data_IF_633334099272
#
_entry.id   IF_633334099272
#
_cell.length_a   1.000
_cell.length_b   1.000
_cell.length_c   1.000
_cell.angle_alpha   90.00
_cell.angle_beta   90.00
_cell.angle_gamma   90.00
#
_symmetry.space_group_name_H-M   'P 1'
#
loop_
_entity.id
_entity.type
_entity.pdbx_description
1 polymer ?
#
# COMPACT_ATOMS: atom_id res chain seq x y z
N UNK A 1 41.22 41.23 6.23
CA UNK A 1 41.01 39.62 6.03
C UNK A 1 39.15 39.48 5.94
N UNK A 2 38.89 39.64 4.70
CA UNK A 2 37.26 39.97 4.45
C UNK A 2 36.96 38.08 4.32
N UNK A 3 36.25 37.93 5.01
CA UNK A 3 35.72 36.43 5.10
C UNK A 3 34.51 37.03 4.18
N UNK A 4 34.24 36.78 2.63
CA UNK A 4 33.16 36.93 1.77
C UNK A 4 32.46 35.77 1.81
N UNK A 5 31.62 35.59 2.87
CA UNK A 5 30.73 34.45 2.22
C UNK A 5 29.79 34.32 1.57
N UNK A 6 30.38 34.73 0.52
CA UNK A 6 29.29 34.40 -0.95
C UNK A 6 28.81 33.04 -0.65
N UNK A 7 27.21 33.00 -1.16
CA UNK A 7 26.77 31.79 -1.15
C UNK A 7 27.32 31.28 -2.00
N UNK A 8 28.46 30.05 -2.14
CA UNK A 8 29.16 29.24 -3.27
C UNK A 8 27.95 29.29 -4.33
N UNK A 9 28.07 29.56 -5.20
CA UNK A 9 27.39 29.48 -6.75
C UNK A 9 27.53 27.79 -7.02
N UNK A 10 26.49 27.29 -6.46
CA UNK A 10 26.49 25.59 -6.41
C UNK A 10 25.98 25.41 -8.24
N UNK A 11 26.70 25.24 -8.79
CA UNK A 11 26.39 25.12 -10.22
C UNK A 11 25.34 24.04 -10.55
N UNK A 12 24.15 24.04 -11.07
CA UNK A 12 23.44 23.23 -11.29
C UNK A 12 23.49 21.89 -11.69
N UNK A 13 25.26 21.59 -12.08
CA UNK A 13 25.37 20.09 -12.40
C UNK A 13 25.16 19.23 -11.18
N UNK A 14 25.88 19.74 -9.90
CA UNK A 14 25.93 19.19 -9.02
C UNK A 14 25.06 18.85 -8.09
N UNK A 15 23.61 19.37 -8.67
CA UNK A 15 22.68 19.79 -8.10
C UNK A 15 21.86 18.01 -8.71
N UNK A 16 22.05 18.07 -10.44
CA UNK A 16 21.25 17.21 -10.67
C UNK A 16 22.20 15.90 -10.51
N UNK A 17 23.36 15.89 -10.31
CA UNK A 17 24.20 14.62 -9.89
C UNK A 17 23.96 13.84 -8.27
N UNK A 18 23.81 14.89 -7.41
CA UNK A 18 23.55 14.63 -6.36
C UNK A 18 21.69 14.03 -6.23
N UNK A 19 20.62 14.61 -6.79
CA UNK A 19 19.88 14.50 -7.47
C UNK A 19 19.32 12.66 -7.99
N UNK A 20 20.11 12.73 -9.41
CA UNK A 20 19.80 11.72 -9.91
C UNK A 20 20.59 10.17 -8.65
N UNK A 21 21.59 10.48 -8.03
CA UNK A 21 22.09 9.65 -6.97
C UNK A 21 20.69 9.23 -6.15
N UNK A 22 20.27 10.63 -5.34
CA UNK A 22 18.76 10.31 -4.72
C UNK A 22 18.08 9.33 -4.70
N UNK A 23 17.85 9.85 -6.41
CA UNK A 23 16.42 8.69 -7.09
C UNK A 23 16.81 7.82 -7.12
N UNK A 24 18.09 7.38 -7.58
CA UNK A 24 18.99 5.85 -7.73
C UNK A 24 18.40 5.31 -6.65
N UNK A 25 19.15 5.59 -5.43
CA UNK A 25 18.37 4.75 -3.72
C UNK A 25 17.39 5.19 -3.14
N UNK A 26 16.98 6.02 -3.29
CA UNK A 26 15.37 5.90 -3.28
C UNK A 26 14.30 5.07 -3.58
N UNK A 27 14.67 4.78 -5.03
CA UNK A 27 13.82 3.72 -6.06
C UNK A 27 14.34 2.56 -5.31
N UNK A 28 15.37 2.05 -5.27
CA UNK A 28 15.94 0.69 -4.72
C UNK A 28 15.12 0.46 -3.66
N UNK A 29 15.25 1.40 -2.34
CA UNK A 29 14.50 1.25 -1.47
C UNK A 29 13.12 1.08 -1.03
N UNK A 30 12.91 1.92 -2.35
CA UNK A 30 11.38 2.08 -1.80
C UNK A 30 10.33 0.64 -3.03
N UNK A 31 11.19 0.18 -4.01
CA UNK A 31 11.13 -0.96 -4.43
C UNK A 31 11.53 -2.39 -3.45
N UNK A 32 12.04 -2.08 -2.88
CA UNK A 32 12.24 -3.31 -1.47
C UNK A 32 11.54 -3.20 -0.75
N UNK A 33 10.79 -1.96 -0.22
CA UNK A 33 9.97 -1.68 0.53
C UNK A 33 9.08 -2.27 0.41
N UNK A 34 8.46 -1.79 -1.22
CA UNK A 34 7.03 -2.36 -1.91
C UNK A 34 6.91 -4.24 -1.76
N UNK A 35 8.37 -4.78 -2.29
CA UNK A 35 8.71 -6.14 -2.35
C UNK A 35 7.79 -6.86 -1.20
N UNK A 36 8.81 -6.30 0.24
CA UNK A 36 9.11 -7.19 1.60
C UNK A 36 7.58 -6.70 1.98
N UNK A 37 6.88 -6.08 1.76
CA UNK A 37 5.76 -5.79 2.71
C UNK A 37 4.29 -6.93 1.48
N UNK A 38 4.68 -6.64 0.85
CA UNK A 38 3.93 -7.79 -0.13
C UNK A 38 4.19 -9.36 0.10
N UNK A 39 5.38 -9.30 0.69
CA UNK A 39 5.69 -10.90 0.73
C UNK A 39 5.66 -10.74 2.50
N UNK A 40 5.32 -9.82 3.31
CA UNK A 40 5.00 -10.29 4.29
C UNK A 40 3.18 -10.35 4.46
N UNK A 41 2.49 -9.65 3.77
CA UNK A 41 1.13 -10.11 3.86
C UNK A 41 0.63 -11.63 3.53
N UNK A 42 1.77 -12.03 2.51
CA UNK A 42 1.62 -13.24 1.81
C UNK A 42 1.97 -14.21 3.22
N UNK A 43 3.13 -13.82 3.55
CA UNK A 43 3.54 -15.23 4.89
C UNK A 43 2.65 -15.32 5.78
N UNK A 44 2.14 -13.56 6.13
CA UNK A 44 0.89 -13.61 7.53
C UNK A 44 -0.34 -14.67 6.95
N UNK A 45 -0.77 -14.13 5.72
CA UNK A 45 -1.91 -14.91 4.96
C UNK A 45 -1.85 -16.45 5.12
N UNK A 46 -0.75 -17.02 4.95
CA UNK A 46 -0.54 -18.54 5.24
C UNK A 46 -0.23 -19.28 6.24
N UNK A 47 0.62 -18.39 7.53
CA UNK A 47 0.46 -18.69 8.68
C UNK A 47 -0.94 -18.44 8.90
N UNK A 48 -1.76 -17.40 8.96
CA UNK A 48 -2.95 -17.22 9.09
C UNK A 48 -4.04 -18.40 9.19
N UNK A 49 -4.13 -19.12 7.45
CA UNK A 49 -4.62 -20.22 6.82
C UNK A 49 -4.23 -21.66 7.26
N UNK A 50 -2.89 -21.93 7.97
CA UNK A 50 -2.36 -23.24 8.67
C UNK A 50 -3.38 -22.89 9.99
N UNK A 51 -3.14 -21.76 10.49
CA UNK A 51 -3.60 -21.72 12.38
C UNK A 51 -4.91 -22.37 12.13
N UNK A 52 -5.81 -21.46 11.16
CA UNK A 52 -7.22 -21.71 11.11
C UNK A 52 -7.82 -22.74 10.62
N UNK A 53 -6.82 -24.22 9.70
CA UNK A 53 -6.85 -25.13 9.45
C UNK A 53 -7.06 -26.01 10.76
N UNK A 54 -6.16 -25.84 11.36
CA UNK A 54 -5.98 -26.35 12.86
C UNK A 54 -6.62 -26.30 13.73
N UNK A 55 -7.42 -25.26 13.77
CA UNK A 55 -8.33 -24.68 14.70
C UNK A 55 -9.81 -25.53 14.20
N UNK A 56 -10.00 -25.61 13.33
CA UNK A 56 -11.11 -26.55 12.56
C UNK A 56 -10.79 -27.98 12.56
N UNK A 57 -9.70 -28.44 12.90
CA UNK A 57 -9.35 -29.31 12.77
C UNK A 57 -9.33 -29.95 14.79
N UNK A 58 -8.82 -29.43 15.74
CA UNK A 58 -8.29 -29.41 16.76
C UNK A 58 -10.17 -28.86 17.95
N UNK A 59 -10.57 -28.32 17.36
CA UNK A 59 -11.66 -27.13 18.38
C UNK A 59 -12.80 -27.08 17.23
N UNK A 60 -13.04 -27.79 16.67
CA UNK A 60 -14.46 -28.15 15.49
C UNK A 60 -15.74 -26.99 16.74
N UNK A 61 -16.17 -27.41 18.15
CA UNK A 61 -17.36 -26.85 18.28
C UNK A 61 -17.37 -25.58 18.63
N UNK A 62 -15.51 -24.98 18.76
CA UNK A 62 -15.81 -23.60 18.93
C UNK A 62 -15.65 -22.96 17.78
N UNK A 63 -15.08 -23.16 16.81
CA UNK A 63 -15.38 -22.77 15.04
C UNK A 63 -16.31 -22.35 14.99
N UNK A 64 -17.55 -23.04 15.20
CA UNK A 64 -18.69 -23.48 14.96
C UNK A 64 -19.48 -22.38 15.65
N UNK A 65 -19.11 -21.75 16.74
CA UNK A 65 -19.48 -20.70 17.25
C UNK A 65 -19.08 -19.23 16.74
N UNK A 66 -17.97 -19.66 16.36
CA UNK A 66 -17.16 -18.36 15.65
C UNK A 66 -17.93 -18.25 14.57
N UNK A 67 -18.42 -19.20 13.29
CA UNK A 67 -19.19 -18.80 12.25
C UNK A 67 -20.54 -18.27 12.91
N UNK A 68 -21.30 -18.71 13.79
CA UNK A 68 -22.64 -18.23 14.58
C UNK A 68 -22.13 -16.94 14.91
N UNK A 69 -21.19 -16.42 15.22
CA UNK A 69 -21.04 -14.93 15.63
C UNK A 69 -20.64 -14.15 14.52
N UNK A 70 -19.99 -14.06 13.65
CA UNK A 70 -19.98 -14.21 11.80
C UNK A 70 -21.33 -13.69 11.77
N UNK A 71 -22.42 -14.65 11.78
CA UNK A 71 -23.80 -14.97 11.02
C UNK A 71 -24.35 -14.13 11.73
N UNK A 72 -24.29 -13.71 13.07
CA UNK A 72 -25.17 -12.75 13.89
C UNK A 72 -24.85 -11.40 13.73
N UNK A 73 -23.54 -10.99 13.83
CA UNK A 73 -22.78 -9.91 13.14
C UNK A 73 -23.43 -9.32 12.27
N UNK A 74 -23.80 -10.14 10.76
CA UNK A 74 -24.58 -9.94 9.80
C UNK A 74 -26.19 -9.64 9.67
N UNK A 75 -27.17 -9.95 11.11
CA UNK A 75 -28.08 -9.56 11.32
C UNK A 75 -29.08 -10.67 10.92
N UNK A 76 -28.25 -12.22 10.97
CA UNK A 76 -29.00 -13.53 10.30
C UNK A 76 -29.65 -13.73 11.71
N UNK A 77 -31.23 -13.66 11.61
CA UNK A 77 -31.93 -14.18 12.48
C UNK A 77 -31.30 -15.72 13.37
N UNK A 78 -31.44 -15.89 14.80
CA UNK A 78 -31.42 -16.96 15.42
C UNK A 78 -31.60 -17.90 14.90
N UNK A 79 -32.84 -18.05 14.24
CA UNK A 79 -33.65 -19.48 14.18
C UNK A 79 -32.99 -19.65 12.70
N UNK A 80 -32.33 -19.25 11.95
CA UNK A 80 -31.72 -19.90 10.73
C UNK A 80 -30.07 -20.02 11.43
N UNK A 81 -29.28 -19.20 11.94
CA UNK A 81 -27.54 -19.56 12.26
C UNK A 81 -27.38 -20.76 13.03
N UNK A 82 -28.35 -21.54 13.10
CA UNK A 82 -28.06 -23.42 13.29
C UNK A 82 -27.57 -24.27 12.07
N UNK A 83 -28.44 -23.97 10.99
CA UNK A 83 -28.64 -23.97 9.53
C UNK A 83 -27.56 -24.17 8.44
N UNK A 84 -27.32 -22.88 8.89
CA UNK A 84 -26.40 -21.98 8.49
C UNK A 84 -25.08 -22.22 8.21
N UNK A 85 -24.86 -22.48 9.95
CA UNK A 85 -23.29 -23.02 10.43
C UNK A 85 -23.00 -24.56 9.72
N UNK A 86 -24.04 -25.71 10.23
CA UNK A 86 -24.41 -26.56 9.67
C UNK A 86 -23.74 -26.89 8.19
N UNK A 87 -24.48 -26.08 7.54
CA UNK A 87 -24.41 -25.93 5.81
C UNK A 87 -22.77 -25.59 5.98
N UNK A 88 -22.58 -24.74 6.10
CA UNK A 88 -21.19 -23.79 6.08
C UNK A 88 -19.49 -25.03 6.21
N UNK A 89 -20.17 -25.60 7.32
CA UNK A 89 -19.23 -26.41 8.41
C UNK A 89 -19.26 -28.35 7.42
N UNK A 90 -19.86 -28.33 6.99
CA UNK A 90 -19.64 -29.58 5.79
C UNK A 90 -18.92 -29.67 5.33
N UNK A 91 -18.03 -28.70 4.71
CA UNK A 91 -16.67 -28.74 3.74
C UNK A 91 -15.30 -28.39 4.70
N UNK A 92 -14.75 -28.55 4.98
CA UNK A 92 -13.36 -27.88 5.69
C UNK A 92 -12.94 -27.04 4.84
N UNK A 93 -13.05 -27.17 3.19
CA UNK A 93 -11.98 -26.07 2.75
C UNK A 93 -13.00 -24.72 2.94
N UNK A 94 -14.22 -24.80 2.64
CA UNK A 94 -15.08 -24.01 3.04
C UNK A 94 -15.26 -23.02 3.80
N UNK A 95 -15.32 -23.78 5.04
CA UNK A 95 -15.13 -23.18 6.27
C UNK A 95 -14.18 -22.61 6.75
N UNK A 96 -12.68 -23.14 6.34
CA UNK A 96 -11.24 -22.21 6.37
C UNK A 96 -11.48 -21.18 5.64
N UNK A 97 -12.48 -21.20 4.24
CA UNK A 97 -12.12 -19.90 3.64
C UNK A 97 -13.27 -18.89 3.67
N UNK A 98 -14.80 -19.58 4.21
CA UNK A 98 -15.39 -18.32 5.25
C UNK A 98 -14.86 -17.49 6.39
N UNK A 99 -14.29 -17.95 7.19
CA UNK A 99 -13.38 -17.85 8.46
C UNK A 99 -12.10 -16.85 7.93
N UNK A 100 -11.04 -16.99 7.66
CA UNK A 100 -10.45 -16.32 6.24
C UNK A 100 -11.04 -15.15 5.92
N UNK A 101 -11.81 -15.22 5.01
CA UNK A 101 -12.76 -14.41 4.20
C UNK A 101 -13.43 -13.41 5.49
N UNK A 102 -14.70 -13.81 6.39
CA UNK A 102 -15.21 -12.52 7.27
C UNK A 102 -15.06 -12.60 8.70
N UNK A 103 -14.09 -13.73 9.28
CA UNK A 103 -14.04 -12.98 10.30
C UNK A 103 -12.52 -12.62 10.92
N UNK A 104 -11.15 -12.98 9.62
CA UNK A 104 -9.87 -12.09 9.70
C UNK A 104 -9.78 -11.39 8.36
N UNK A 105 -10.98 -11.54 8.02
CA UNK A 105 -11.04 -10.12 6.56
C UNK A 105 -9.77 -10.48 5.61
N UNK A 106 -9.22 -11.42 5.49
CA UNK A 106 -8.05 -11.72 4.53
C UNK A 106 -8.24 -12.44 3.50
N UNK A 107 -7.83 -12.01 2.27
CA UNK A 107 -8.55 -12.54 0.70
C UNK A 107 -6.66 -13.20 0.34
N UNK A 108 -7.01 -13.96 -0.57
CA UNK A 108 -5.59 -14.86 -1.23
C UNK A 108 -4.59 -14.09 -1.82
N UNK A 109 -3.55 -13.94 -1.18
CA UNK A 109 -2.73 -12.88 -2.50
C UNK A 109 -2.14 -12.95 -3.87
N UNK A 110 -2.21 -12.28 -4.80
CA UNK A 110 -1.83 -12.39 -5.81
C UNK A 110 -0.25 -13.29 -5.44
N UNK A 111 0.05 -13.99 -6.33
CA UNK A 111 1.81 -14.11 -6.18
C UNK A 111 2.28 -13.30 -6.90
N UNK A 112 2.07 -12.93 -8.12
CA UNK A 112 2.66 -11.68 -8.60
C UNK A 112 2.48 -10.32 -7.96
N UNK A 113 1.82 -10.18 -6.96
CA UNK A 113 1.57 -8.87 -6.29
C UNK A 113 3.00 -8.46 -5.39
N UNK A 114 4.38 -9.15 -4.70
CA UNK A 114 4.95 -8.77 -4.75
C UNK A 114 6.39 -7.73 -5.58
N UNK A 115 6.21 -8.43 -6.86
CA UNK A 115 6.92 -8.20 -7.59
C UNK A 115 6.07 -7.12 -8.47
N UNK A 116 4.97 -7.17 -8.16
CA UNK A 116 4.09 -5.84 -9.41
C UNK A 116 4.39 -4.43 -8.52
N UNK A 117 4.02 -4.56 -7.02
CA UNK A 117 4.27 -3.66 -6.19
C UNK A 117 5.45 -3.37 -5.96
N UNK A 118 7.04 -3.58 -6.48
CA UNK A 118 7.87 -3.55 -6.41
C UNK A 118 8.30 -2.64 -7.33
N UNK A 119 8.28 -3.00 -8.47
CA UNK A 119 8.57 -2.27 -9.86
C UNK A 119 7.27 -0.93 -9.96
N UNK A 120 5.94 -1.12 -9.22
CA UNK A 120 5.07 0.42 -9.40
C UNK A 120 5.66 1.36 -8.65
N UNK A 121 6.17 1.18 -7.43
CA UNK A 121 6.33 1.72 -6.50
C UNK A 121 7.95 2.54 -7.06
N UNK A 122 8.63 1.74 -7.39
CA UNK A 122 10.15 2.14 -7.63
C UNK A 122 9.77 3.24 -8.82
N UNK A 123 9.16 3.01 -10.04
CA UNK A 123 9.02 3.40 -11.01
C UNK A 123 8.26 5.12 -10.96
N UNK A 124 7.21 4.71 -10.39
CA UNK A 124 6.80 5.96 -9.66
C UNK A 124 7.54 6.77 -8.90
N UNK A 125 8.62 6.20 -8.06
CA UNK A 125 9.68 7.56 -7.37
C UNK A 125 10.50 7.90 -8.15
N UNK A 126 10.78 7.38 -8.99
CA UNK A 126 11.86 7.82 -10.34
C UNK A 126 11.16 8.80 -10.94
N UNK A 127 9.81 8.28 -11.50
CA UNK A 127 9.09 9.68 -12.01
C UNK A 127 8.47 10.66 -11.12
N UNK A 128 8.11 10.84 -9.88
CA UNK A 128 8.12 11.58 -9.11
C UNK A 128 9.34 12.32 -8.59
N UNK A 129 10.64 11.97 -8.69
CA UNK A 129 11.88 12.52 -8.57
C UNK A 129 12.47 13.42 -9.81
N UNK A 130 12.31 13.13 -11.00
CA UNK A 130 12.61 13.55 -11.95
C UNK A 130 11.77 15.21 -12.23
N UNK A 131 10.65 14.87 -11.50
CA UNK A 131 9.76 16.65 -11.32
C UNK A 131 10.46 17.42 -11.07
N UNK A 132 10.71 17.51 -9.47
CA UNK A 132 11.70 18.99 -9.69
C UNK A 132 12.99 18.95 -9.83
N UNK A 133 13.89 17.88 -10.50
CA UNK A 133 15.06 18.40 -11.30
C UNK A 133 15.16 18.53 -12.56
N UNK A 134 13.91 18.05 -13.44
CA UNK A 134 13.69 19.26 -14.64
C UNK A 134 14.37 20.03 -14.87
N UNK A 135 14.09 21.52 -13.73
CA UNK A 135 14.64 22.56 -14.37
C UNK A 135 16.05 22.90 -14.03
N UNK A 136 16.88 21.88 -13.45
CA UNK A 136 17.95 22.01 -13.38
C UNK A 136 18.74 21.39 -14.34
N UNK A 137 18.20 20.98 -15.35
CA UNK A 137 18.99 20.47 -16.35
C UNK A 137 18.55 21.16 -17.99
N UNK A 138 17.86 22.40 -17.64
CA UNK A 138 17.73 23.52 -18.35
C UNK A 138 18.42 24.67 -18.20
N UNK A 139 18.38 25.10 -16.83
CA UNK A 139 18.84 26.29 -16.58
C UNK A 139 20.18 26.19 -15.47
N UNK A 140 20.88 27.13 -15.82
CA UNK A 140 22.33 26.82 -15.24
C UNK A 140 22.47 27.10 -14.30
N UNK A 141 21.95 28.03 -13.83
CA UNK A 141 22.03 28.77 -12.75
C UNK A 141 20.92 28.37 -11.66
N UNK A 142 21.80 28.09 -10.72
CA UNK A 142 20.78 27.32 -9.38
C UNK A 142 19.40 27.46 -8.87
N UNK A 143 19.73 29.22 -8.62
CA UNK A 143 18.63 29.81 -7.80
C UNK A 143 17.88 30.42 -8.86
N UNK A 144 17.43 30.69 -10.17
CA UNK A 144 16.60 30.64 -10.79
C UNK A 144 16.07 29.22 -11.20
N UNK A 145 17.05 28.26 -11.79
CA UNK A 145 16.51 26.49 -11.49
C UNK A 145 15.84 26.48 -10.04
N UNK A 146 15.84 26.54 -9.21
CA UNK A 146 15.30 26.59 -7.47
C UNK A 146 14.11 26.89 -7.65
N UNK A 147 13.68 28.21 -8.57
CA UNK A 147 12.65 28.62 -8.35
C UNK A 147 12.05 28.23 -8.92
N UNK A 148 12.39 27.81 -10.50
CA UNK A 148 11.31 27.25 -11.25
C UNK A 148 11.13 25.60 -10.86
N UNK A 149 11.56 25.05 -10.12
CA UNK A 149 11.36 23.69 -9.18
C UNK A 149 10.05 23.60 -8.41
N UNK A 150 10.81 25.04 -7.67
CA UNK A 150 9.39 25.02 -6.60
C UNK A 150 7.84 25.07 -7.68
N UNK A 151 7.82 26.35 -8.15
CA UNK A 151 6.71 25.85 -9.04
C UNK A 151 5.97 25.02 -9.91
N UNK A 152 7.63 23.94 -10.55
CA UNK A 152 7.03 22.95 -11.22
C UNK A 152 6.36 22.00 -9.97
N UNK A 153 6.95 22.00 -9.01
CA UNK A 153 6.86 20.43 -8.40
C UNK A 153 5.52 20.86 -7.22
N UNK A 154 4.98 22.10 -7.09
CA UNK A 154 3.67 22.77 -6.62
C UNK A 154 2.44 22.29 -6.97
N UNK A 155 2.76 22.70 -8.74
CA UNK A 155 2.21 22.25 -9.87
C UNK A 155 2.20 21.18 -9.90
N UNK A 156 2.67 20.28 -9.79
CA UNK A 156 2.36 18.75 -9.90
C UNK A 156 1.95 18.12 -8.60
N UNK A 157 2.33 18.59 -7.60
CA UNK A 157 1.44 17.98 -6.18
C UNK A 157 0.37 18.73 -6.21
N UNK A 158 0.08 19.54 -6.24
CA UNK A 158 -1.75 19.86 -6.69
C UNK A 158 -2.37 19.04 -7.64
N UNK A 159 -1.93 19.01 -9.15
CA UNK A 159 -2.68 17.94 -9.71
C UNK A 159 -2.21 16.63 -9.50
N UNK A 160 -1.25 16.02 -8.49
CA UNK A 160 -1.87 14.90 -8.20
C UNK A 160 -2.63 14.86 -6.36
N UNK A 161 -2.57 15.42 -6.13
CA UNK A 161 -3.47 15.76 -4.81
C UNK A 161 -5.08 15.91 -5.10
N UNK A 162 -5.04 16.44 -6.69
CA UNK A 162 -6.52 16.64 -6.80
C UNK A 162 -6.78 14.91 -7.47
N UNK A 163 -6.18 14.63 -8.37
CA UNK A 163 -6.18 13.31 -8.78
C UNK A 163 -6.51 11.99 -7.85
N UNK A 164 -5.65 12.18 -6.76
CA UNK A 164 -5.63 11.71 -5.65
C UNK A 164 -7.35 11.96 -4.53
N UNK A 165 -7.70 13.01 -4.97
CA UNK A 165 -8.56 13.32 -4.26
C UNK A 165 -10.25 13.08 -5.07
N UNK A 166 -10.18 13.20 -5.93
CA UNK A 166 -11.46 12.61 -7.30
C UNK A 166 -11.52 11.91 -8.01
N UNK A 167 -9.85 10.87 -8.06
CA UNK A 167 -10.04 9.93 -8.91
C UNK A 167 -10.56 8.15 -8.27
N UNK A 168 -10.15 7.36 -8.80
CA UNK A 168 -11.19 5.88 -8.07
C UNK A 168 -10.72 5.94 -6.55
N UNK A 169 -9.36 6.55 -6.26
CA UNK A 169 -8.58 6.28 -5.47
C UNK A 169 -9.60 6.94 -3.67
N UNK A 170 -10.02 7.76 -4.48
CA UNK A 170 -10.65 9.35 -2.80
C UNK A 170 -12.42 8.20 -2.74
N UNK A 171 -12.62 7.25 -3.52
CA UNK A 171 -13.51 6.42 -3.69
C UNK A 171 -13.64 5.10 -2.83
N UNK A 172 -12.69 5.01 -2.62
CA UNK A 172 -11.60 3.91 -1.60
C UNK A 172 -11.78 4.40 0.04
N UNK A 173 -11.44 5.43 0.14
CA UNK A 173 -11.43 6.09 1.85
C UNK A 173 -12.36 5.99 2.39
N UNK A 174 -13.60 6.37 1.49
CA UNK A 174 -15.05 6.82 1.52
C UNK A 174 -15.93 4.83 1.70
N UNK A 175 -15.42 3.95 1.00
CA UNK A 175 -15.83 2.96 1.59
C UNK A 175 -15.12 1.98 2.71
N UNK A 176 -14.27 2.66 3.24
CA UNK A 176 -13.33 1.88 3.84
C UNK A 176 -14.12 2.63 5.19
N UNK A 177 -14.20 3.83 5.42
CA UNK A 177 -15.41 4.58 6.45
C UNK A 177 -16.92 3.89 6.43
N UNK A 178 -17.35 3.08 5.36
CA UNK A 178 -18.57 2.60 5.76
C UNK A 178 -18.85 1.10 6.28
N UNK A 179 -17.61 0.88 5.99
CA UNK A 179 -17.39 -0.87 6.72
C UNK A 179 -16.72 -1.17 7.87
N UNK A 180 -16.44 0.35 8.43
CA UNK A 180 -16.95 -0.11 10.35
C UNK A 180 -17.28 0.15 11.13
N UNK A 181 -18.92 0.90 10.47
CA UNK A 181 -19.96 1.08 11.35
C UNK A 181 -21.29 0.14 11.00
#
# INVERSE_FOLDING_TARGET
MQISVWPQAVRSHLVVIAGIAEIAAGCIAMGLGGYLAAKTDREHYFAELERERREVAELPDREREEVADVLRGWGVPEARVPSLVEAITQDRDKWVDFMMKFELGLEEPDPKRARNSSVTIGLSYVAGGIIPLSPYIFIPHATAALLASVGITLIALFVFGWVCSHGPFANWERRGLVRRS
#
